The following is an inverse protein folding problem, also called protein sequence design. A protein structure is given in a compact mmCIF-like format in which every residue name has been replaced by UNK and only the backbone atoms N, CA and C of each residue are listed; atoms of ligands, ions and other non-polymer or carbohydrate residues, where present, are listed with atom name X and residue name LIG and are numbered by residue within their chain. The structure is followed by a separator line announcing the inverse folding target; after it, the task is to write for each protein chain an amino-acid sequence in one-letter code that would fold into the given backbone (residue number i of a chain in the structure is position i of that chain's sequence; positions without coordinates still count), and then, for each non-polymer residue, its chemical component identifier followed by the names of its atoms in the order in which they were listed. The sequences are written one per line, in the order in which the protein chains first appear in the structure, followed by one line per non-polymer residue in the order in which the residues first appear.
data_IF_953811519395
#
_entry.id   IF_953811519395
#
_cell.length_a   1.000
_cell.length_b   1.000
_cell.length_c   1.000
_cell.angle_alpha   90.00
_cell.angle_beta   90.00
_cell.angle_gamma   90.00
#
_symmetry.space_group_name_H-M   'P 1'
#
loop_
_entity.id
_entity.type
_entity.pdbx_description
1 polymer ?
#
# COMPACT_ATOMS: atom_id res chain seq x y z
N UNK A 1 1.25 -17.05 15.26
CA UNK A 1 2.18 -15.89 14.90
C UNK A 1 1.10 -15.18 16.18
N UNK A 2 1.58 -13.98 16.23
CA UNK A 2 1.25 -13.15 16.83
C UNK A 2 -0.27 -12.28 16.39
N UNK A 3 -1.22 -12.53 16.57
CA UNK A 3 -3.10 -12.08 16.47
C UNK A 3 -3.27 -11.23 16.89
N UNK A 4 -4.03 -9.96 16.40
CA UNK A 4 -4.76 -8.85 17.21
C UNK A 4 -5.60 -9.34 17.65
N UNK A 5 -6.66 -9.84 18.79
CA UNK A 5 -7.75 -10.47 19.19
C UNK A 5 -8.48 -9.16 20.04
N UNK A 6 -8.04 -8.44 20.42
CA UNK A 6 -8.45 -6.66 21.09
C UNK A 6 -8.80 -5.83 20.10
N UNK A 7 -10.31 -5.69 20.58
CA UNK A 7 -10.68 -4.53 19.22
C UNK A 7 -10.18 -2.94 20.11
N UNK A 8 -9.55 -3.05 20.82
CA UNK A 8 -9.11 -1.32 21.39
C UNK A 8 -7.56 -1.77 20.88
N UNK A 9 -6.78 -2.64 21.44
CA UNK A 9 -5.00 -2.55 20.15
C UNK A 9 -5.47 -2.41 18.74
N UNK A 10 -6.49 -3.41 17.99
CA UNK A 10 -6.56 -2.96 16.74
C UNK A 10 -6.56 -1.43 16.44
N UNK A 11 -7.33 -0.99 16.88
CA UNK A 11 -7.67 0.59 16.91
C UNK A 11 -6.29 1.64 17.06
N UNK A 12 -5.61 1.36 18.61
CA UNK A 12 -4.19 1.51 18.87
C UNK A 12 -3.38 1.51 17.07
N UNK A 13 -3.32 -0.28 17.01
CA UNK A 13 -2.57 -0.17 15.76
C UNK A 13 -2.91 0.16 14.84
N UNK A 14 -4.09 0.83 14.37
CA UNK A 14 -4.80 1.64 13.07
C UNK A 14 -3.92 2.92 13.11
N UNK A 15 -3.76 4.05 14.51
CA UNK A 15 -3.55 5.06 14.52
C UNK A 15 -1.86 5.03 14.71
N UNK A 16 -1.29 3.94 14.98
CA UNK A 16 0.40 3.63 14.71
C UNK A 16 0.62 3.52 13.47
N UNK A 17 -0.71 2.79 12.50
CA UNK A 17 -0.05 2.99 11.20
C UNK A 17 -0.14 4.12 10.01
N UNK A 18 -1.34 5.10 10.63
CA UNK A 18 -1.64 6.17 10.10
C UNK A 18 -0.54 7.31 10.61
N UNK A 19 0.20 7.11 11.59
CA UNK A 19 0.95 7.77 11.79
C UNK A 19 2.73 7.49 11.05
N UNK A 20 2.66 6.08 11.18
CA UNK A 20 4.15 5.86 10.04
C UNK A 20 3.85 6.31 8.49
N UNK A 21 2.60 5.70 8.24
CA UNK A 21 1.53 6.44 6.53
C UNK A 21 2.09 7.79 6.98
N UNK A 22 1.61 8.81 7.37
CA UNK A 22 2.01 10.21 7.14
C UNK A 22 3.86 10.58 7.51
N UNK A 23 4.31 9.68 8.39
CA UNK A 23 5.62 10.18 8.27
C UNK A 23 6.43 10.14 7.19
N UNK A 24 5.97 9.25 5.74
CA UNK A 24 6.60 9.20 4.62
C UNK A 24 7.00 10.44 3.88
N UNK A 25 5.89 11.45 4.20
CA UNK A 25 6.00 12.68 3.48
C UNK A 25 6.85 13.56 3.77
N UNK A 26 6.83 13.58 5.24
CA UNK A 26 7.94 14.79 6.80
C UNK A 26 9.31 13.96 6.53
N UNK A 27 9.35 12.92 6.48
CA UNK A 27 11.08 12.10 6.31
C UNK A 27 11.60 12.44 4.99
N UNK A 28 10.69 12.52 3.69
CA UNK A 28 11.04 13.09 2.30
C UNK A 28 11.40 14.46 2.51
N UNK A 29 10.89 14.83 2.94
CA UNK A 29 10.99 16.74 2.94
C UNK A 29 12.63 17.01 4.06
N UNK A 30 12.60 16.32 4.99
CA UNK A 30 13.49 16.29 5.80
C UNK A 30 15.06 15.90 5.45
N UNK A 31 15.26 15.15 4.12
CA UNK A 31 15.84 14.72 3.50
C UNK A 31 16.45 15.09 2.35
N UNK A 32 15.05 15.80 1.58
CA UNK A 32 15.63 16.42 0.13
C UNK A 32 16.47 18.02 0.73
N UNK A 33 16.45 18.42 1.57
CA UNK A 33 17.17 19.95 2.29
C UNK A 33 18.84 19.45 2.26
N UNK A 34 19.17 17.84 2.31
CA UNK A 34 20.76 17.37 2.37
C UNK A 34 20.90 16.89 1.37
N UNK A 35 20.30 17.48 0.45
CA UNK A 35 20.23 16.51 -1.29
C UNK A 35 19.98 15.11 -1.16
N UNK A 36 19.64 14.53 -0.48
CA UNK A 36 19.43 13.21 -0.75
C UNK A 36 18.63 13.13 -1.89
N UNK A 37 18.64 12.55 -2.98
CA UNK A 37 18.01 12.12 -4.06
C UNK A 37 16.93 11.18 -3.49
N UNK A 38 15.63 11.68 -4.21
CA UNK A 38 14.45 10.68 -4.02
C UNK A 38 14.56 10.02 -4.77
N UNK A 39 15.06 8.86 -5.54
CA UNK A 39 15.06 7.45 -5.97
C UNK A 39 16.31 6.85 -4.91
N UNK A 40 17.37 7.39 -4.10
CA UNK A 40 18.19 6.91 -2.57
C UNK A 40 16.80 6.89 -1.92
N UNK A 41 16.22 7.59 -1.29
CA UNK A 41 15.11 7.55 -0.28
C UNK A 41 14.21 6.42 -0.56
N UNK A 42 14.21 5.89 -1.60
CA UNK A 42 12.92 5.32 -2.12
C UNK A 42 13.94 3.84 -2.22
N UNK A 43 14.78 3.68 -2.45
CA UNK A 43 15.69 2.59 -2.04
C UNK A 43 15.86 2.45 -0.58
N UNK A 44 16.45 3.17 -0.09
CA UNK A 44 16.19 2.53 1.97
C UNK A 44 14.94 2.60 2.43
N UNK A 45 13.57 3.13 1.65
CA UNK A 45 12.38 2.79 1.77
C UNK A 45 11.94 1.26 1.90
N UNK A 46 12.46 0.44 0.60
CA UNK A 46 12.46 -0.52 -0.10
C UNK A 46 12.91 -1.48 0.87
N UNK A 47 14.39 -1.36 0.91
CA UNK A 47 14.77 -2.57 2.11
C UNK A 47 14.51 -2.43 3.35
N UNK A 48 14.01 -0.89 4.21
CA UNK A 48 13.76 -0.83 5.47
C UNK A 48 12.71 -1.52 5.30
N UNK A 49 11.84 -1.18 4.16
CA UNK A 49 10.56 -2.35 4.26
C UNK A 49 10.98 -4.08 4.41
N UNK A 50 11.91 -4.47 3.56
CA UNK A 50 12.19 -6.11 3.24
C UNK A 50 12.63 -6.10 5.18
N UNK A 51 13.82 -5.25 5.60
CA UNK A 51 14.28 -6.00 7.01
C UNK A 51 12.95 -5.71 8.38
N UNK A 52 12.31 -5.42 7.95
CA UNK A 52 10.80 -4.73 8.99
C UNK A 52 10.51 -6.23 8.88
N UNK A 53 9.98 -6.52 7.63
CA UNK A 53 9.05 -7.74 7.14
C UNK A 53 9.78 -8.87 7.82
N UNK A 54 10.83 -8.99 7.47
CA UNK A 54 11.67 -10.53 7.90
C UNK A 54 12.07 -10.37 9.81
N UNK A 55 12.09 -9.13 9.85
CA UNK A 55 12.03 -9.18 11.27
C UNK A 55 10.46 -9.50 12.11
N UNK A 56 9.64 -8.85 11.40
CA UNK A 56 8.16 -8.96 11.53
C UNK A 56 8.19 -10.86 11.61
N UNK A 57 8.29 -11.12 10.40
CA UNK A 57 8.03 -12.60 10.18
C UNK A 57 8.71 -13.88 11.49
N UNK A 58 9.65 -13.28 11.59
CA UNK A 58 10.80 -13.98 12.85
C UNK A 58 10.41 -13.75 13.67
N UNK A 59 9.93 -12.61 14.06
CA UNK A 59 9.18 -12.31 15.61
C UNK A 59 7.76 -12.62 15.69
N UNK A 60 7.33 -11.43 15.44
CA UNK A 60 5.49 -11.67 15.65
C UNK A 60 5.00 -12.82 14.78
N UNK A 61 5.77 -12.80 13.32
CA UNK A 61 5.01 -14.06 12.44
C UNK A 61 5.36 -15.66 13.29
N UNK A 62 6.35 -15.60 14.07
CA UNK A 62 6.66 -17.12 14.65
C UNK A 62 6.50 -17.19 16.20
N UNK A 63 5.96 -16.38 17.15
CA UNK A 63 6.24 -16.77 18.45
C UNK A 63 5.10 -16.41 19.31
N UNK A 64 3.70 -16.55 18.24
CA UNK A 64 2.65 -16.96 18.69
C UNK A 64 1.87 -18.21 18.85
N UNK A 65 0.98 -18.92 19.69
CA UNK A 65 0.64 -20.22 20.30
C UNK A 65 -0.16 -20.56 19.29
N UNK A 66 -1.06 -19.77 18.19
CA UNK A 66 -2.28 -19.77 17.32
C UNK A 66 -1.01 -19.34 15.99
N UNK A 67 -1.79 -19.72 14.79
CA UNK A 67 -1.34 -19.35 13.20
C UNK A 67 -0.30 -20.57 13.31
N UNK A 68 0.58 -19.84 11.96
CA UNK A 68 1.53 -20.88 11.21
C UNK A 68 2.86 -20.21 11.51
N UNK A 69 3.98 -21.00 11.97
CA UNK A 69 5.09 -19.68 12.29
C UNK A 69 6.06 -19.72 10.54
N UNK A 70 6.79 -18.41 10.25
CA UNK A 70 7.16 -17.92 9.12
C UNK A 70 7.97 -19.51 7.83
N UNK A 71 8.58 -20.23 8.63
CA UNK A 71 9.21 -21.31 7.51
C UNK A 71 8.23 -22.33 7.57
N UNK A 72 7.59 -22.81 8.23
CA UNK A 72 6.33 -23.75 7.81
C UNK A 72 5.51 -23.06 6.95
N UNK A 73 4.89 -22.11 6.83
CA UNK A 73 4.06 -21.24 6.42
C UNK A 73 4.47 -21.13 4.81
N UNK A 74 5.61 -20.27 4.60
CA UNK A 74 6.39 -20.71 3.09
C UNK A 74 6.32 -21.93 2.67
N UNK A 75 7.13 -23.40 2.98
CA UNK A 75 7.43 -24.46 2.78
C UNK A 75 6.25 -25.09 2.37
N UNK A 76 4.93 -25.07 3.20
CA UNK A 76 3.77 -25.00 2.71
C UNK A 76 2.80 -24.65 1.51
N UNK A 77 3.18 -23.10 0.96
CA UNK A 77 2.41 -22.43 0.35
C UNK A 77 2.50 -23.04 -0.92
N UNK A 78 1.36 -22.59 -1.61
CA UNK A 78 1.52 -23.03 -3.36
C UNK A 78 2.06 -22.08 -4.27
N UNK A 79 2.75 -22.16 -5.26
CA UNK A 79 3.68 -21.31 -5.89
C UNK A 79 2.63 -20.20 -6.58
N UNK A 80 1.22 -20.40 -6.69
CA UNK A 80 0.18 -19.35 -6.89
C UNK A 80 0.28 -18.16 -6.20
N UNK A 81 0.21 -19.13 -4.89
CA UNK A 81 -0.04 -17.76 -3.33
C UNK A 81 1.43 -16.86 -3.45
N UNK A 82 2.43 -17.71 -3.44
CA UNK A 82 3.56 -16.78 -3.27
C UNK A 82 3.64 -15.70 -4.48
N UNK A 83 3.48 -16.45 -6.26
CA UNK A 83 3.77 -15.50 -6.91
C UNK A 83 2.75 -14.21 -6.38
N UNK A 84 1.24 -14.89 -6.58
CA UNK A 84 0.57 -13.68 -5.97
C UNK A 84 1.08 -12.43 -4.96
N UNK A 85 1.74 -12.94 -3.84
CA UNK A 85 2.65 -11.93 -3.07
C UNK A 85 3.47 -11.10 -4.01
N UNK A 86 4.59 -11.73 -4.62
CA UNK A 86 5.86 -11.53 -5.27
C UNK A 86 5.00 -10.28 -6.48
N UNK A 87 4.07 -10.40 -7.04
CA UNK A 87 3.40 -10.03 -7.96
C UNK A 87 2.76 -8.52 -7.66
N UNK A 88 1.98 -8.55 -6.41
CA UNK A 88 1.52 -7.61 -5.36
C UNK A 88 2.78 -6.30 -5.02
N UNK A 89 3.52 -6.86 -4.99
CA UNK A 89 5.02 -5.82 -4.61
C UNK A 89 5.19 -5.56 -5.76
N UNK A 90 5.34 -5.83 -7.00
CA UNK A 90 5.92 -6.17 -8.56
C UNK A 90 5.12 -4.68 -9.02
N UNK A 91 4.03 -4.75 -8.52
CA UNK A 91 2.81 -3.66 -9.17
C UNK A 91 2.62 -2.59 -8.37
N UNK A 92 3.14 -2.98 -6.44
CA UNK A 92 3.26 -1.81 -5.95
C UNK A 92 4.37 -1.09 -6.05
N UNK A 93 5.52 -1.09 -6.65
CA UNK A 93 6.71 -0.62 -7.03
C UNK A 93 6.29 0.34 -8.32
N UNK A 94 5.81 -0.19 -9.28
CA UNK A 94 5.96 0.37 -10.64
C UNK A 94 5.11 1.72 -10.39
N UNK A 95 3.88 1.22 -9.43
CA UNK A 95 2.77 2.13 -9.34
C UNK A 95 3.51 3.39 -8.88
N UNK A 96 4.29 3.43 -7.71
CA UNK A 96 4.80 4.16 -6.76
C UNK A 96 6.39 5.37 -7.62
N UNK A 97 7.07 4.16 -8.17
CA UNK A 97 7.71 4.90 -9.66
C UNK A 97 6.80 5.82 -10.32
N UNK A 98 5.91 5.56 -10.86
CA UNK A 98 5.03 6.07 -11.63
C UNK A 98 4.83 7.49 -11.05
N UNK A 99 3.89 7.08 -9.46
CA UNK A 99 3.60 8.17 -8.67
C UNK A 99 4.18 9.75 -8.43
N UNK A 100 6.12 9.16 -7.94
CA UNK A 100 7.18 9.71 -7.65
C UNK A 100 7.01 10.56 -9.45
N UNK A 101 7.41 10.27 -10.56
CA UNK A 101 7.67 10.52 -11.67
C UNK A 101 6.21 11.81 -11.93
N UNK A 102 4.64 11.58 -11.17
CA UNK A 102 3.78 12.62 -11.08
C UNK A 102 4.46 13.52 -10.05
N UNK A 103 4.67 13.04 -8.67
CA UNK A 103 5.02 14.55 -8.51
C UNK A 103 6.12 15.32 -8.59
N UNK A 104 6.62 14.71 -9.18
CA UNK A 104 7.92 15.54 -9.44
C UNK A 104 7.75 16.64 -10.80
N UNK A 105 6.14 16.14 -11.90
CA UNK A 105 5.77 17.03 -12.67
C UNK A 105 4.26 17.53 -12.18
N UNK A 106 3.49 17.98 -11.63
CA UNK A 106 2.65 18.48 -11.19
C UNK A 106 2.14 18.18 -9.60
N UNK A 107 3.40 18.30 -8.98
CA UNK A 107 3.19 18.51 -7.32
C UNK A 107 3.04 17.30 -6.48
N UNK A 108 3.36 17.17 -5.55
CA UNK A 108 2.82 16.59 -4.51
C UNK A 108 1.33 16.42 -3.85
N UNK A 109 1.30 17.76 -3.82
CA UNK A 109 -0.51 18.31 -3.65
C UNK A 109 -1.71 17.74 -4.73
N UNK A 110 -0.98 17.62 -5.69
CA UNK A 110 -2.03 16.76 -6.90
C UNK A 110 -2.04 15.01 -7.03
N UNK A 111 -0.53 14.55 -6.83
CA UNK A 111 -0.54 13.46 -8.03
C UNK A 111 -0.87 12.39 -6.28
N UNK A 112 -0.70 13.29 -5.29
CA UNK A 112 -0.47 12.25 -4.02
C UNK A 112 -2.52 11.54 -4.10
N UNK A 113 -3.30 13.07 -3.81
CA UNK A 113 -4.41 12.94 -3.28
C UNK A 113 -5.22 12.02 -5.01
N UNK A 114 -4.80 12.60 -5.83
CA UNK A 114 -5.25 11.16 -7.04
C UNK A 114 -4.56 10.28 -7.44
N UNK A 115 -3.73 9.95 -7.27
CA UNK A 115 -2.72 8.46 -7.51
C UNK A 115 -3.64 8.00 -6.28
N UNK A 116 -2.76 8.12 -5.10
CA UNK A 116 -3.19 6.64 -3.86
C UNK A 116 -4.79 6.67 -3.90
N UNK A 117 -5.46 8.55 -4.10
CA UNK A 117 -6.77 8.04 -3.62
C UNK A 117 -7.32 7.12 -4.60
N UNK A 118 -6.98 7.20 -5.96
CA UNK A 118 -7.65 6.13 -7.21
C UNK A 118 -7.28 4.94 -6.71
N UNK A 119 -6.40 5.17 -6.03
CA UNK A 119 -5.93 3.57 -5.52
C UNK A 119 -6.92 2.94 -5.01
N UNK A 120 -6.65 3.54 -3.68
CA UNK A 120 -7.59 3.46 -2.50
C UNK A 120 -9.25 2.91 -2.85
N UNK A 121 -10.05 3.76 -3.79
CA UNK A 121 -11.27 4.03 -4.42
C UNK A 121 -11.38 2.41 -4.94
N UNK A 122 -10.41 2.51 -6.26
CA UNK A 122 -10.10 0.90 -6.78
C UNK A 122 -10.05 -0.32 -6.08
N UNK A 123 -9.00 0.11 -4.96
CA UNK A 123 -8.90 -1.27 -4.57
C UNK A 123 -9.90 -2.05 -3.54
N UNK A 124 -10.35 -1.09 -2.77
CA UNK A 124 -11.52 -1.22 -2.33
C UNK A 124 -12.36 -1.60 -3.17
N UNK A 125 -12.96 -1.45 -3.98
CA UNK A 125 -14.24 -2.19 -5.03
C UNK A 125 -13.51 -3.29 -5.25
N UNK A 126 -12.64 -3.57 -6.44
CA UNK A 126 -11.75 -4.75 -6.95
C UNK A 126 -11.76 -5.82 -5.69
N UNK A 127 -11.39 -5.19 -4.44
CA UNK A 127 -11.62 -6.75 -3.19
C UNK A 127 -12.08 -6.64 -2.89
N UNK A 128 -13.65 -6.13 -2.81
CA UNK A 128 -15.07 -6.63 -2.59
C UNK A 128 -15.69 -7.02 -3.47
N UNK A 129 -15.03 -7.05 -4.92
CA UNK A 129 -15.13 -8.15 -5.67
C UNK A 129 -15.10 -9.34 -5.55
N UNK A 130 -13.73 -9.56 -5.29
CA UNK A 130 -13.31 -11.01 -5.25
C UNK A 130 -13.38 -11.51 -3.95
N UNK A 131 -13.63 -10.64 -2.39
CA UNK A 131 -13.99 -11.31 -1.50
C UNK A 131 -15.23 -10.14 -0.70
N UNK A 132 -16.44 -10.41 -1.01
CA UNK A 132 -17.47 -8.76 0.18
C UNK A 132 -17.13 -9.38 1.24
N UNK A 133 -16.34 -8.68 1.93
CA UNK A 133 -16.99 -8.12 3.51
C UNK A 133 -17.26 -7.27 4.34
N UNK A 134 -17.42 -7.03 5.18
CA UNK A 134 -17.89 -5.84 6.00
C UNK A 134 -19.22 -5.53 5.80
N UNK A 135 -19.84 -4.36 6.15
CA UNK A 135 -20.95 -3.82 5.32
C UNK A 135 -20.35 -2.64 4.56
N UNK A 136 -21.22 -3.18 3.11
CA UNK A 136 -21.39 -2.47 1.90
C UNK A 136 -21.79 -0.99 2.06
N UNK A 137 -22.79 -0.41 2.60
CA UNK A 137 -23.23 0.49 2.63
C UNK A 137 -22.26 1.76 3.51
N UNK A 138 -21.76 1.08 4.43
CA UNK A 138 -20.48 2.05 4.84
C UNK A 138 -19.00 2.15 4.09
N UNK A 139 -18.81 0.85 3.45
CA UNK A 139 -17.46 0.68 2.71
C UNK A 139 -17.63 1.90 1.85
N UNK A 140 -19.12 1.66 1.01
CA UNK A 140 -18.80 2.16 0.02
C UNK A 140 -19.22 4.40 0.44
N UNK A 141 -20.13 4.51 1.60
CA UNK A 141 -20.12 5.80 1.71
C UNK A 141 -18.31 6.17 1.88
N UNK A 142 -17.82 5.38 2.64
CA UNK A 142 -16.07 5.86 2.58
C UNK A 142 -15.64 6.34 1.48
N UNK A 143 -15.81 5.32 0.48
CA UNK A 143 -15.84 5.50 -1.05
C UNK A 143 -16.05 6.79 -1.72
N UNK A 144 -17.27 7.31 -1.66
CA UNK A 144 -17.81 7.99 -2.24
C UNK A 144 -17.11 9.53 -1.41
N UNK A 145 -16.76 9.66 -0.03
CA UNK A 145 -16.41 10.64 0.36
C UNK A 145 -14.77 10.82 0.25
N UNK A 146 -14.09 9.93 -0.25
CA UNK A 146 -12.71 9.85 -0.58
C UNK A 146 -12.55 10.04 -2.02
N UNK A 147 -13.46 9.79 -3.27
CA UNK A 147 -13.46 10.18 -4.46
C UNK A 147 -13.92 11.70 -4.25
N UNK A 148 -15.09 12.46 -3.48
CA UNK A 148 -15.48 13.98 -3.45
C UNK A 148 -14.06 15.12 -2.79
N UNK A 149 -13.05 14.09 -1.71
CA UNK A 149 -12.58 14.32 -0.89
C UNK A 149 -11.02 15.24 -2.36
N UNK A 150 -10.94 14.13 -3.21
CA UNK A 150 -10.25 14.11 -5.05
C UNK A 150 -10.45 15.14 -5.45
N UNK A 151 -11.88 14.95 -5.57
CA UNK A 151 -12.43 16.11 -6.70
C UNK A 151 -11.96 17.44 -6.10
N UNK A 152 -12.43 17.95 -4.91
CA UNK A 152 -12.20 18.78 -4.27
C UNK A 152 -10.72 19.51 -4.02
N UNK A 153 -10.12 18.42 -3.94
CA UNK A 153 -8.45 18.78 -4.08
C UNK A 153 -7.87 19.07 -5.49
N UNK A 154 -8.62 18.76 -6.66
CA UNK A 154 -7.91 18.48 -7.96
C UNK A 154 -8.81 20.07 -8.15
N UNK A 155 -9.51 20.46 -7.85
CA UNK A 155 -10.64 21.44 -8.04
C UNK A 155 -10.07 23.10 -7.51
N UNK A 156 -9.35 22.76 -6.17
CA UNK A 156 -8.93 23.80 -5.63
C UNK A 156 -7.15 23.82 -5.66
N UNK A 157 -6.35 22.89 -6.32
CA UNK A 157 -5.09 23.05 -7.33
C UNK A 157 -4.94 23.85 -8.47
N UNK A 158 -6.17 23.46 -8.97
CA UNK A 158 -6.78 23.93 -10.29
C UNK A 158 -6.90 25.60 -9.94
N UNK A 159 -6.82 26.42 -9.38
CA UNK A 159 -7.27 27.72 -8.91
C UNK A 159 -6.35 28.41 -8.65
N UNK A 160 -5.33 27.59 -7.21
CA UNK A 160 -4.02 28.03 -6.52
C UNK A 160 -3.02 28.32 -7.86
N UNK A 161 -2.77 27.80 -8.99
CA UNK A 161 -1.61 27.56 -9.66
C UNK A 161 -2.04 28.30 -11.10
N UNK A 162 -1.29 29.75 -11.32
CA UNK A 162 -0.72 30.48 -12.02
C UNK A 162 0.10 30.33 -13.27
N UNK A 163 0.23 30.46 -14.65
CA UNK A 163 0.81 30.31 -16.12
C UNK A 163 2.07 29.16 -16.11
N UNK A 164 2.64 28.02 -14.39
CA UNK A 164 3.45 27.31 -15.28
C UNK A 164 2.92 25.72 -15.67
N UNK A 165 3.49 25.98 -16.99
CA UNK A 165 3.43 25.11 -17.95
C UNK A 165 3.03 24.06 -17.97
N UNK A 166 1.48 24.22 -18.54
CA UNK A 166 0.45 23.34 -18.37
C UNK A 166 0.12 22.33 -19.39
N UNK A 167 0.88 21.83 -20.03
CA UNK A 167 1.76 20.44 -20.91
C UNK A 167 2.46 19.69 -19.77
N UNK A 168 3.03 20.37 -19.05
CA UNK A 168 3.95 19.43 -17.81
C UNK A 168 2.80 19.19 -16.82
N UNK A 169 2.37 19.45 -16.37
CA UNK A 169 1.52 19.75 -15.28
C UNK A 169 0.29 17.92 -15.94
N UNK A 170 -0.04 18.61 -17.11
CA UNK A 170 -1.19 17.69 -17.56
C UNK A 170 -0.77 16.29 -17.65
N UNK A 171 0.78 15.98 -18.05
CA UNK A 171 1.41 14.77 -17.78
C UNK A 171 1.60 13.73 -16.41
N UNK A 172 1.65 15.40 -15.49
CA UNK A 172 1.76 14.55 -14.57
C UNK A 172 0.47 14.05 -13.75
N UNK A 173 -0.59 14.74 -14.34
CA UNK A 173 -1.76 14.18 -13.66
C UNK A 173 -2.13 13.21 -14.32
N UNK A 174 -1.84 12.51 -15.92
CA UNK A 174 -1.73 11.44 -16.17
C UNK A 174 -1.17 10.28 -15.62
N UNK A 175 -0.03 10.97 -15.35
CA UNK A 175 0.86 10.08 -14.89
C UNK A 175 0.18 9.23 -12.75
N UNK A 176 -0.32 10.46 -12.30
CA UNK A 176 -1.01 9.74 -11.50
C UNK A 176 -2.14 8.87 -11.80
N UNK A 177 -2.89 9.45 -12.65
CA UNK A 177 -3.62 8.63 -12.76
C UNK A 177 -3.51 7.03 -13.07
N UNK A 178 -2.56 6.83 -14.10
CA UNK A 178 -2.21 5.71 -14.62
C UNK A 178 -1.43 4.85 -13.40
N UNK A 179 -0.48 5.97 -12.22
CA UNK A 179 -0.69 5.25 -11.07
C UNK A 179 -1.38 4.92 -9.91
N UNK A 180 -2.57 5.14 -9.92
CA UNK A 180 -3.49 4.90 -9.10
C UNK A 180 -4.09 3.86 -9.56
N UNK A 181 -4.44 3.87 -11.01
CA UNK A 181 -4.99 2.57 -11.31
C UNK A 181 -4.29 1.48 -11.19
N UNK A 182 -3.00 1.40 -11.43
CA UNK A 182 -1.99 0.24 -11.43
C UNK A 182 -2.15 -0.57 -9.95
N UNK A 183 -2.47 0.84 -9.20
CA UNK A 183 -1.69 0.54 -7.33
C UNK A 183 -3.58 0.01 -6.93
N UNK A 184 -4.40 0.58 -7.62
CA UNK A 184 -5.65 -0.41 -7.13
C UNK A 184 -5.69 -1.30 -7.50
N UNK A 185 -4.53 -2.18 -8.17
CA UNK A 185 -4.63 -3.94 -8.01
C UNK A 185 -4.25 -4.42 -7.60
N UNK A 186 -2.94 -4.16 -6.29
CA UNK A 186 -1.26 -4.74 -5.77
C UNK A 186 -2.50 -5.51 -4.67
N UNK A 187 -4.01 -4.55 -4.09
CA UNK A 187 -4.26 -5.73 -2.59
C UNK A 187 -4.60 -6.67 -2.69
N UNK A 188 -5.60 -6.77 -4.49
CA UNK A 188 -6.20 -7.83 -4.49
C UNK A 188 -5.07 -9.07 -4.84
N UNK A 189 -4.41 -8.79 -5.03
CA UNK A 189 -3.08 -10.03 -5.33
C UNK A 189 -2.56 -10.62 -4.01
N UNK A 190 -2.48 -9.39 -2.85
CA UNK A 190 -1.77 -10.17 -1.90
C UNK A 190 -2.82 -10.62 -1.08
N UNK A 191 -4.31 -9.81 -0.73
CA UNK A 191 -5.23 -10.19 -0.47
C UNK A 191 -6.03 -12.11 -0.67
N UNK A 192 -5.56 -12.11 -2.22
CA UNK A 192 -5.62 -13.23 -2.72
C UNK A 192 -4.08 -14.69 -2.13
N UNK A 193 -3.00 -14.22 -1.51
CA UNK A 193 -1.91 -14.73 -1.04
C UNK A 193 -2.28 -15.60 0.01
N UNK A 194 -2.78 -14.79 1.11
CA UNK A 194 -3.04 -14.97 2.37
C UNK A 194 -4.48 -15.41 3.02
N UNK A 195 -4.64 -16.17 4.06
CA UNK A 195 -5.76 -16.90 4.50
C UNK A 195 -6.17 -16.19 5.48
N UNK A 196 -7.59 -16.30 5.29
CA UNK A 196 -8.79 -15.36 5.85
C UNK A 196 -9.13 -15.89 7.66
N UNK A 197 -9.06 -16.79 7.71
CA UNK A 197 -8.15 -17.53 9.18
C UNK A 197 -7.10 -17.71 9.72
N UNK A 198 -6.74 -16.41 10.11
CA UNK A 198 -5.40 -16.34 11.07
C UNK A 198 -4.90 -17.36 11.92
N UNK A 199 -6.00 -17.55 13.07
CA UNK A 199 -6.23 -18.86 13.86
C UNK A 199 -5.37 -20.13 13.32
N UNK A 200 -5.79 -20.54 12.52
CA UNK A 200 -6.03 -22.18 11.31
C UNK A 200 -5.47 -21.98 10.02
N UNK A 201 -4.53 -20.78 9.43
CA UNK A 201 -4.26 -20.55 7.91
C UNK A 201 -4.99 -21.92 7.32
N UNK A 202 -4.88 -21.70 5.89
CA UNK A 202 -5.45 -22.78 5.46
C UNK A 202 -4.10 -22.99 4.90
N UNK A 203 -4.23 -24.31 4.17
CA UNK A 203 -2.89 -25.22 3.20
C UNK A 203 -3.06 -24.11 1.89
N UNK A 204 -1.91 -24.19 1.75
CA UNK A 204 -1.79 -23.40 -0.14
C UNK A 204 -1.29 -22.12 0.28
N UNK A 205 -2.11 -21.67 1.55
CA UNK A 205 -1.98 -19.94 1.81
C UNK A 205 -1.76 -19.43 2.46
N UNK A 206 -0.77 -18.54 2.89
CA UNK A 206 0.45 -17.87 3.27
C UNK A 206 -0.81 -17.01 4.81
N UNK A 207 -0.28 -16.62 5.79
CA UNK A 207 -0.35 -15.58 6.72
C UNK A 207 0.15 -14.11 6.36
N UNK A 208 -0.21 -13.29 6.69
CA UNK A 208 0.01 -11.61 6.51
C UNK A 208 1.35 -11.73 6.93
N UNK A 209 1.48 -12.19 7.95
CA UNK A 209 3.54 -11.80 7.77
C UNK A 209 4.38 -12.35 6.98
N UNK A 210 4.22 -14.00 6.11
CA UNK A 210 4.85 -14.48 5.35
C UNK A 210 4.46 -13.30 4.20
N UNK A 211 3.10 -13.26 3.65
CA UNK A 211 3.02 -12.71 2.65
C UNK A 211 3.55 -11.29 3.10
N UNK A 212 3.43 -10.11 3.55
CA UNK A 212 4.47 -9.10 3.68
C UNK A 212 5.71 -9.46 3.27
N UNK A 213 6.88 -10.60 3.55
CA UNK A 213 8.08 -10.70 3.26
C UNK A 213 8.04 -10.69 1.57
N UNK A 214 7.29 -11.47 1.46
CA UNK A 214 7.03 -11.76 -0.29
C UNK A 214 6.78 -10.34 -1.20
N UNK A 215 5.37 -9.86 -0.53
CA UNK A 215 5.21 -8.65 -0.96
C UNK A 215 6.50 -7.77 -0.90
N UNK A 216 7.50 -7.58 -0.18
CA UNK A 216 8.54 -6.87 0.31
C UNK A 216 9.68 -6.68 -0.84
N UNK A 217 10.00 -8.55 -1.15
CA UNK A 217 11.05 -8.71 -2.05
C UNK A 217 10.46 -8.42 -3.95
N UNK A 218 9.26 -8.97 -4.03
CA UNK A 218 8.39 -7.78 -5.19
C UNK A 218 8.46 -6.44 -5.29
N UNK A 219 8.76 -5.98 -3.92
CA UNK A 219 8.82 -4.80 -3.85
C UNK A 219 10.41 -3.86 -4.59
N UNK A 220 11.28 -4.64 -3.94
CA UNK A 220 12.27 -4.04 -4.16
C UNK A 220 13.10 -4.34 -5.36
#
# INVERSE_FOLDING_TARGET
MFIVESYAVAIIMCFITMICWGSWANTTKLVSNKKWEFPLFYWDYSIGLLLCSLLFAFTLGSMGEAGRSFIPDIQQASSSSLMSAILAGIIFNISNILLVASINLAGMAVAFPVGVGLALALGVITTYIGNPQGDPLILFLGVACVVSAIIFTAIAYGRVTQEADKSRRNKGLITAILAGIIMGWFFRFLADSMSDNFSQPASGLMTPYSALVLFAVGLF
#
